data_IF_907198838300
#
_entry.id   IF_907198838300
#
_cell.length_a   1.000
_cell.length_b   1.000
_cell.length_c   1.000
_cell.angle_alpha   90.00
_cell.angle_beta   90.00
_cell.angle_gamma   90.00
#
_symmetry.space_group_name_H-M   'P 1'
#
loop_
_entity.id
_entity.type
_entity.pdbx_description
1 polymer ?
#
# COMPACT_ATOMS: atom_id res chain seq x y z
N UNK A 1 -4.62 -19.65 -0.09
CA UNK A 1 -4.69 -17.92 0.58
C UNK A 1 -3.52 -17.54 -0.82
N UNK A 2 -3.42 -16.05 -0.82
CA UNK A 2 -2.22 -15.63 -1.99
C UNK A 2 -1.59 -14.52 -1.36
N UNK A 3 -0.65 -14.82 -0.32
CA UNK A 3 -0.24 -13.61 0.64
C UNK A 3 0.56 -12.53 -0.46
N UNK A 4 1.01 -11.50 0.24
CA UNK A 4 1.66 -10.48 0.10
C UNK A 4 3.07 -10.57 -0.19
N UNK A 5 4.14 -10.52 -1.30
CA UNK A 5 5.09 -10.80 -1.50
C UNK A 5 5.74 -9.69 -1.53
N UNK A 6 6.34 -9.33 -0.40
CA UNK A 6 7.49 -7.69 0.21
C UNK A 6 8.85 -8.25 0.51
N UNK A 7 9.88 -7.46 -0.62
CA UNK A 7 9.35 -6.77 -1.41
C UNK A 7 10.40 -7.11 -2.47
N UNK A 8 10.13 -6.20 -3.73
CA UNK A 8 11.33 -6.25 -5.15
C UNK A 8 11.52 -5.11 -4.61
N UNK A 9 12.94 -5.10 -4.77
CA UNK A 9 13.90 -3.95 -4.94
C UNK A 9 14.83 -4.35 -6.62
N UNK A 10 15.67 -3.15 -7.00
CA UNK A 10 16.27 -3.30 -8.23
C UNK A 10 16.77 -4.63 -7.97
N UNK A 11 17.55 -5.25 -7.06
CA UNK A 11 18.41 -5.69 -6.84
C UNK A 11 17.77 -7.37 -7.36
N UNK A 12 16.61 -7.48 -7.09
CA UNK A 12 15.29 -8.66 -6.64
C UNK A 12 14.53 -8.44 -7.86
N UNK A 13 14.38 -7.93 -8.77
CA UNK A 13 13.53 -7.58 -9.42
C UNK A 13 12.52 -8.75 -10.22
N UNK A 14 14.03 -9.80 -10.78
CA UNK A 14 13.12 -10.50 -12.00
C UNK A 14 12.98 -11.70 -11.28
N UNK A 15 13.90 -12.08 -9.81
CA UNK A 15 13.14 -13.36 -9.56
C UNK A 15 11.96 -12.93 -8.58
N UNK A 16 11.61 -11.80 -8.35
CA UNK A 16 10.59 -11.68 -7.40
C UNK A 16 9.31 -11.96 -8.73
N UNK A 17 9.42 -11.32 -9.62
CA UNK A 17 8.81 -10.90 -10.81
C UNK A 17 8.73 -12.67 -11.61
N UNK A 18 9.24 -13.71 -11.74
CA UNK A 18 9.03 -14.89 -12.07
C UNK A 18 8.16 -15.66 -10.68
N UNK A 19 8.92 -15.57 -9.15
CA UNK A 19 8.02 -16.31 -8.36
C UNK A 19 6.16 -15.82 -8.12
N UNK A 20 6.15 -14.22 -8.23
CA UNK A 20 5.01 -13.71 -8.36
C UNK A 20 3.97 -14.26 -9.71
N UNK A 21 4.70 -14.31 -10.55
CA UNK A 21 4.03 -15.28 -11.90
C UNK A 21 3.67 -16.85 -11.81
N UNK A 22 4.11 -17.25 -11.33
CA UNK A 22 4.60 -18.87 -10.65
C UNK A 22 3.44 -19.03 -9.78
N UNK A 23 3.28 -17.94 -8.81
CA UNK A 23 2.18 -18.02 -7.42
C UNK A 23 0.72 -17.24 -7.88
N UNK A 24 0.85 -16.33 -8.82
CA UNK A 24 -0.29 -15.49 -8.88
C UNK A 24 -0.38 -14.61 -7.44
N UNK A 25 0.64 -14.00 -6.76
CA UNK A 25 0.36 -13.21 -5.37
C UNK A 25 0.83 -12.43 -6.11
N UNK A 26 0.37 -11.28 -5.04
CA UNK A 26 0.59 -9.83 -5.43
C UNK A 26 1.83 -9.62 -4.67
N UNK A 27 2.37 -8.49 -5.67
CA UNK A 27 3.85 -8.25 -5.08
C UNK A 27 4.04 -6.88 -4.90
N UNK A 28 4.75 -6.28 -3.90
CA UNK A 28 4.83 -5.19 -3.20
C UNK A 28 6.54 -4.78 -3.67
N UNK A 29 6.43 -3.22 -4.02
CA UNK A 29 7.62 -3.11 -4.57
C UNK A 29 7.94 -1.75 -3.77
N UNK A 30 9.45 -1.68 -3.30
CA UNK A 30 10.38 -0.56 -2.63
C UNK A 30 11.60 -0.38 -3.42
N UNK A 31 11.36 0.99 -3.54
CA UNK A 31 12.30 2.12 -3.97
C UNK A 31 12.79 3.18 -3.02
N UNK A 32 13.36 4.01 -3.09
CA UNK A 32 14.05 4.72 -2.37
C UNK A 32 13.50 6.64 -2.55
N UNK A 33 13.35 6.77 -3.50
CA UNK A 33 12.46 8.10 -4.20
C UNK A 33 11.01 6.98 -4.93
N UNK A 34 10.63 8.59 -5.85
CA UNK A 34 9.37 8.46 -6.32
C UNK A 34 9.70 7.74 -7.93
N UNK A 35 10.96 8.23 -8.50
CA UNK A 35 11.34 8.24 -9.50
C UNK A 35 12.00 6.63 -10.01
N UNK A 36 12.74 6.11 -9.10
CA UNK A 36 13.11 4.93 -8.95
C UNK A 36 11.88 3.74 -8.89
N UNK A 37 10.85 4.55 -7.88
CA UNK A 37 9.79 3.40 -7.69
C UNK A 37 9.02 3.37 -9.10
N UNK A 38 8.95 4.29 -10.07
CA UNK A 38 8.22 4.76 -11.25
C UNK A 38 8.91 3.52 -12.34
N UNK A 39 10.10 3.62 -12.13
CA UNK A 39 10.76 2.76 -13.07
C UNK A 39 10.45 0.87 -12.97
N UNK A 40 10.92 0.82 -11.84
CA UNK A 40 10.69 -0.47 -10.89
C UNK A 40 9.41 -0.97 -11.32
N UNK A 41 8.22 -0.02 -11.00
CA UNK A 41 7.12 -0.55 -11.60
C UNK A 41 6.75 -0.74 -13.35
N UNK A 42 6.86 0.01 -14.00
CA UNK A 42 7.04 -0.24 -15.07
C UNK A 42 7.67 -1.68 -15.68
N UNK A 43 8.54 -1.67 -14.91
CA UNK A 43 9.61 -2.82 -16.17
C UNK A 43 8.79 -3.97 -15.03
N UNK A 44 8.41 -4.09 -14.11
CA UNK A 44 7.37 -5.38 -13.57
C UNK A 44 5.98 -5.76 -13.87
N UNK A 45 5.50 -4.17 -14.24
CA UNK A 45 4.04 -4.68 -15.20
C UNK A 45 4.47 -4.89 -16.24
N UNK A 46 5.36 -4.59 -17.36
CA UNK A 46 6.03 -4.97 -18.41
C UNK A 46 6.18 -6.38 -18.58
N UNK A 47 7.05 -7.06 -17.32
CA UNK A 47 7.09 -8.85 -16.95
C UNK A 47 5.59 -9.10 -16.67
N UNK A 48 4.15 -8.36 -17.14
CA UNK A 48 2.97 -9.17 -16.96
C UNK A 48 2.10 -9.63 -15.50
N UNK A 49 3.31 -8.92 -14.27
CA UNK A 49 2.51 -8.73 -13.05
C UNK A 49 1.71 -7.58 -12.97
N UNK A 50 0.27 -7.87 -12.55
CA UNK A 50 -1.05 -6.96 -12.83
C UNK A 50 -1.22 -6.48 -11.46
N UNK A 51 -0.63 -7.34 -9.93
CA UNK A 51 -1.22 -7.09 -8.71
C UNK A 51 -0.27 -6.52 -8.18
N UNK A 52 -0.09 -5.29 -8.30
CA UNK A 52 0.83 -4.66 -7.93
C UNK A 52 0.87 -3.57 -6.64
N UNK A 53 1.68 -3.36 -5.68
CA UNK A 53 1.23 -2.74 -4.26
C UNK A 53 2.93 -1.83 -4.13
N UNK A 54 2.84 -0.58 -3.97
CA UNK A 54 4.04 0.18 -4.30
C UNK A 54 4.20 0.80 -2.18
N UNK A 55 5.36 0.56 -2.12
CA UNK A 55 6.23 1.53 -1.46
C UNK A 55 7.11 2.38 -1.59
N UNK A 56 7.46 4.06 -1.16
CA UNK A 56 8.35 4.77 -1.69
C UNK A 56 9.58 4.65 -0.81
N UNK A 57 9.33 3.73 0.27
CA UNK A 57 10.81 3.78 1.21
C UNK A 57 10.66 4.99 2.14
N UNK A 58 10.06 5.86 2.30
CA UNK A 58 9.89 6.75 2.99
C UNK A 58 9.55 6.50 4.47
N UNK A 59 10.46 6.27 5.39
CA UNK A 59 10.51 6.18 7.16
C UNK A 59 9.97 7.98 8.29
N UNK A 60 10.35 8.46 7.01
CA UNK A 60 9.81 10.22 7.91
C UNK A 60 8.51 10.59 7.50
N UNK A 61 7.40 10.39 8.35
CA UNK A 61 6.11 11.24 8.84
C UNK A 61 5.53 12.00 7.48
N UNK A 62 6.29 13.16 7.53
CA UNK A 62 6.46 13.99 6.47
C UNK A 62 6.79 13.72 4.97
N UNK A 63 7.59 13.51 4.53
CA UNK A 63 8.26 12.46 3.44
C UNK A 63 7.00 11.74 2.91
N UNK A 64 6.24 10.44 3.09
CA UNK A 64 5.90 9.47 3.40
C UNK A 64 4.27 10.24 3.15
N UNK A 65 3.82 11.46 3.66
CA UNK A 65 2.57 11.79 3.67
C UNK A 65 2.63 12.87 2.44
N UNK A 66 3.77 13.47 1.52
CA UNK A 66 4.23 14.21 0.64
C UNK A 66 3.68 13.22 -0.46
N UNK A 67 4.55 11.98 -0.57
CA UNK A 67 4.71 10.90 -1.20
C UNK A 67 3.18 10.21 -1.69
N UNK A 68 2.72 9.98 -0.83
CA UNK A 68 1.19 9.43 -0.83
C UNK A 68 0.43 10.92 -1.96
N UNK A 69 0.40 12.49 -1.49
CA UNK A 69 -0.35 12.68 -2.15
C UNK A 69 0.44 12.98 -3.70
N UNK A 70 1.44 13.01 -3.84
CA UNK A 70 2.42 12.93 -5.07
C UNK A 70 2.10 12.03 -5.61
N UNK A 71 1.72 10.36 -5.36
CA UNK A 71 1.28 9.37 -6.03
C UNK A 71 0.42 9.00 -6.33
N UNK A 72 -0.88 9.78 -5.64
CA UNK A 72 -2.46 10.10 -5.97
C UNK A 72 -2.99 10.63 -7.30
N UNK A 73 -1.81 12.17 -6.97
CA UNK A 73 -2.14 13.04 -7.68
C UNK A 73 -1.72 12.92 -9.06
N UNK A 74 -0.40 12.42 -9.36
CA UNK A 74 0.60 11.55 -10.63
C UNK A 74 -0.34 10.36 -11.32
N UNK A 75 -1.13 9.88 -10.46
CA UNK A 75 -2.11 8.38 -10.76
C UNK A 75 -3.55 9.15 -11.88
N UNK A 76 -3.92 10.08 -10.32
CA UNK A 76 -5.74 10.54 -11.07
C UNK A 76 -5.61 12.01 -12.75
N UNK A 77 -4.02 12.51 -12.04
CA UNK A 77 -4.49 14.22 -12.95
C UNK A 77 -3.90 13.88 -14.21
N UNK A 78 -2.63 13.54 -14.11
CA UNK A 78 -1.34 13.06 -14.83
C UNK A 78 -1.75 11.77 -15.62
N UNK A 79 -2.99 10.71 -15.12
CA UNK A 79 -2.55 9.58 -15.56
C UNK A 79 -1.20 8.88 -15.67
N UNK A 80 -0.69 8.73 -15.00
CA UNK A 80 0.44 8.38 -14.95
C UNK A 80 0.50 6.85 -14.44
N UNK A 81 0.52 6.26 -15.17
CA UNK A 81 0.08 4.43 -15.03
C UNK A 81 1.42 3.80 -14.05
N UNK A 82 2.84 3.97 -13.97
CA UNK A 82 3.19 3.53 -12.85
C UNK A 82 3.31 3.60 -11.75
N UNK A 83 2.71 4.89 -11.27
CA UNK A 83 2.26 5.04 -9.98
C UNK A 83 0.70 5.22 -9.79
N UNK A 84 -0.17 4.16 -10.34
CA UNK A 84 -1.62 3.87 -10.11
C UNK A 84 -1.57 2.52 -9.55
N UNK A 85 -0.95 2.06 -8.89
CA UNK A 85 -1.35 1.24 -8.15
C UNK A 85 -1.53 1.56 -6.21
N UNK A 86 -2.23 0.50 -5.41
CA UNK A 86 -2.33 0.82 -4.22
C UNK A 86 -1.14 0.77 -3.12
N UNK A 87 -1.05 1.72 -2.34
CA UNK A 87 0.38 1.90 -1.35
C UNK A 87 0.20 1.05 -0.17
N UNK A 88 1.61 0.74 0.48
CA UNK A 88 1.98 0.60 1.49
C UNK A 88 2.31 1.35 2.45
N UNK A 89 2.32 1.72 3.50
CA UNK A 89 3.08 2.55 4.30
C UNK A 89 3.59 1.54 6.07
N UNK A 90 4.65 1.71 6.00
CA UNK A 90 5.03 0.98 7.54
C UNK A 90 5.34 1.94 8.72
N UNK A 91 3.99 1.77 9.61
CA UNK A 91 4.35 3.29 10.88
C UNK A 91 5.03 2.67 11.49
N UNK A 92 4.88 1.29 11.84
CA UNK A 92 5.70 0.60 12.76
C UNK A 92 7.16 1.33 12.79
N UNK A 93 7.70 1.26 11.59
CA UNK A 93 9.20 2.16 11.38
C UNK A 93 9.27 3.34 11.48
N UNK A 94 8.32 4.11 11.75
CA UNK A 94 8.21 5.36 12.00
C UNK A 94 8.42 6.61 13.42
N UNK A 95 7.68 4.93 14.08
CA UNK A 95 7.47 5.50 15.61
C UNK A 95 7.43 4.23 16.51
N UNK A 96 7.93 4.15 17.84
CA UNK A 96 7.93 2.97 18.52
C UNK A 96 6.76 3.11 19.46
N UNK A 97 6.02 4.96 19.42
CA UNK A 97 4.81 5.43 20.37
C UNK A 97 3.58 4.84 19.56
N UNK A 98 2.88 3.60 20.78
CA UNK A 98 1.51 3.25 20.01
C UNK A 98 0.61 4.63 19.63
N UNK A 99 0.73 5.54 20.97
CA UNK A 99 -0.50 6.29 20.51
C UNK A 99 -0.24 7.38 19.35
N UNK A 100 1.13 7.57 19.20
CA UNK A 100 1.68 8.58 17.69
C UNK A 100 1.00 7.65 16.95
N UNK A 101 1.36 6.55 16.48
CA UNK A 101 1.06 5.26 15.57
C UNK A 101 0.17 5.54 15.26
N UNK A 102 -1.24 5.60 16.18
CA UNK A 102 -2.25 5.63 16.10
C UNK A 102 -3.01 7.25 15.25
N UNK A 103 -2.67 8.20 15.56
CA UNK A 103 -2.82 9.05 14.82
C UNK A 103 -2.35 9.37 13.07
N UNK A 104 -1.16 8.54 13.47
CA UNK A 104 -0.55 8.86 12.11
C UNK A 104 -1.18 7.82 11.55
N UNK A 105 -2.13 6.63 11.80
CA UNK A 105 -2.64 5.95 11.19
C UNK A 105 -3.81 6.30 10.80
N UNK A 106 -4.51 7.39 11.36
CA UNK A 106 -5.66 8.09 11.27
C UNK A 106 -5.49 8.86 9.83
N UNK A 107 -4.23 9.79 10.35
CA UNK A 107 -4.11 10.61 8.88
C UNK A 107 -3.33 9.76 7.55
N UNK A 108 -3.13 8.61 7.15
CA UNK A 108 -2.36 7.92 6.61
C UNK A 108 -4.63 7.23 6.01
N UNK A 109 -4.66 6.90 6.58
CA UNK A 109 -6.41 6.78 6.10
C UNK A 109 -6.85 7.68 5.73
N UNK A 110 -6.85 8.71 5.45
CA UNK A 110 -7.35 10.03 5.53
C UNK A 110 -6.86 10.63 4.26
N UNK A 111 -5.46 10.14 3.82
CA UNK A 111 -4.27 10.51 2.96
C UNK A 111 -3.91 9.26 2.40
N UNK A 112 -5.06 8.69 1.33
CA UNK A 112 -4.70 8.05 0.27
C UNK A 112 -3.85 6.61 0.72
N UNK A 113 -3.30 5.99 2.02
CA UNK A 113 -2.72 4.81 2.39
C UNK A 113 -4.08 3.79 2.06
N UNK A 114 -2.99 2.55 1.37
CA UNK A 114 -3.84 1.64 0.92
C UNK A 114 -3.93 0.37 2.05
N UNK A 115 -2.37 -0.09 2.28
CA UNK A 115 -2.31 -0.79 3.00
C UNK A 115 -1.63 -0.49 4.61
N UNK A 116 -1.79 -0.71 5.76
CA UNK A 116 -1.32 -0.18 7.18
C UNK A 116 -0.74 -0.70 7.77
N UNK A 117 0.60 -0.72 8.04
CA UNK A 117 1.31 -1.98 9.07
C UNK A 117 1.54 -1.03 10.00
N UNK A 118 0.97 -1.72 11.21
CA UNK A 118 1.02 -1.65 12.69
C UNK A 118 2.41 -2.46 12.98
N UNK A 119 2.54 -1.96 14.01
CA UNK A 119 3.24 -2.41 15.52
C UNK A 119 2.65 -3.13 16.35
N UNK A 120 1.41 -2.52 17.11
CA UNK A 120 1.24 -2.84 17.69
C UNK A 120 -1.06 -2.85 17.47
N UNK A 121 -1.47 -3.61 17.28
CA UNK A 121 -2.92 -2.93 17.43
C UNK A 121 -3.56 -3.64 18.53
N UNK A 122 -3.58 -2.50 19.78
CA UNK A 122 -4.00 -3.08 21.06
C UNK A 122 -5.58 -2.17 21.04
N UNK A 123 -6.21 -3.10 22.23
CA UNK A 123 -7.49 -2.69 22.03
C UNK A 123 -7.94 -1.34 22.58
N UNK A 124 -6.55 -0.35 23.34
CA UNK A 124 -6.62 0.79 24.35
C UNK A 124 -6.28 1.93 22.75
N UNK A 125 -6.33 1.47 21.45
CA UNK A 125 -6.61 2.96 20.43
C UNK A 125 -7.97 3.59 20.83
N UNK A 126 -7.98 4.72 20.77
CA UNK A 126 -8.81 5.60 21.20
C UNK A 126 -9.81 5.02 20.24
N UNK A 127 -11.02 4.83 20.95
CA UNK A 127 -12.33 4.03 20.54
C UNK A 127 -12.74 5.31 18.53
N UNK A 128 -12.77 6.04 18.75
CA UNK A 128 -12.76 7.24 17.79
C UNK A 128 -11.69 6.33 16.44
N UNK A 129 -10.69 6.05 16.91
CA UNK A 129 -9.25 5.82 15.72
C UNK A 129 -9.95 4.30 15.04
N UNK A 130 -10.31 3.60 15.90
CA UNK A 130 -10.78 2.38 15.81
C UNK A 130 -12.16 2.30 15.07
N UNK A 131 -13.31 3.28 15.29
CA UNK A 131 -14.21 3.29 14.43
C UNK A 131 -13.97 4.16 13.03
N UNK A 132 -13.65 4.62 13.47
CA UNK A 132 -12.41 5.38 11.66
C UNK A 132 -11.79 4.51 10.58
N UNK A 133 -11.09 3.58 11.57
CA UNK A 133 -11.00 1.99 10.96
C UNK A 133 -11.58 0.97 10.45
N UNK A 134 -12.99 1.25 11.07
CA UNK A 134 -13.73 0.25 11.36
C UNK A 134 -15.11 0.80 10.49
N UNK A 135 -15.56 1.55 9.68
CA UNK A 135 -16.18 2.36 8.83
C UNK A 135 -16.10 2.51 7.31
N UNK A 136 -17.09 2.40 6.52
CA UNK A 136 -17.39 1.07 5.90
C UNK A 136 -16.36 0.71 4.78
N UNK A 137 -15.13 0.98 5.24
CA UNK A 137 -13.84 0.55 4.25
C UNK A 137 -13.63 -0.57 4.27
N UNK A 138 -13.78 -2.27 3.96
CA UNK A 138 -13.44 -3.28 4.18
C UNK A 138 -12.19 -3.50 4.59
N UNK A 139 -11.84 -4.16 6.27
CA UNK A 139 -10.63 -3.87 6.67
C UNK A 139 -10.28 -5.03 6.95
N UNK A 140 -9.40 -5.63 6.12
CA UNK A 140 -8.72 -7.44 6.26
C UNK A 140 -7.70 -7.14 7.03
N UNK A 141 -8.20 -7.61 8.10
CA UNK A 141 -6.58 -8.20 9.44
C UNK A 141 -6.11 -9.30 8.95
N UNK A 142 -4.96 -9.09 8.79
CA UNK A 142 -3.86 -10.42 8.31
C UNK A 142 -2.71 -10.25 9.54
N UNK A 143 -2.78 -11.02 10.26
CA UNK A 143 -1.74 -11.43 11.13
C UNK A 143 -0.70 -11.88 10.81
N UNK A 144 0.82 -11.76 10.66
CA UNK A 144 1.82 -12.48 9.85
C UNK A 144 2.87 -12.46 11.48
N UNK A 145 3.04 -13.39 11.74
CA UNK A 145 3.76 -13.98 12.64
C UNK A 145 4.17 -12.16 13.47
N UNK A 146 3.57 -11.76 14.18
CA UNK A 146 3.96 -10.91 15.16
C UNK A 146 3.65 -9.32 14.76
N UNK A 147 3.27 -9.27 13.57
CA UNK A 147 2.74 -7.36 12.93
C UNK A 147 1.43 -7.90 12.35
N UNK A 148 0.26 -7.01 12.86
CA UNK A 148 -0.79 -6.61 12.56
C UNK A 148 -1.12 -5.76 11.23
N UNK A 149 -1.42 -6.80 10.27
CA UNK A 149 -1.18 -5.73 9.03
C UNK A 149 -3.11 -4.97 8.79
N UNK A 150 -3.22 -3.96 8.67
CA UNK A 150 -4.60 -3.10 8.65
C UNK A 150 -4.44 -2.80 7.18
N UNK A 151 -5.34 -3.54 6.37
CA UNK A 151 -5.63 -3.40 5.11
C UNK A 151 -6.53 -2.25 5.16
N UNK A 152 -6.96 -1.43 4.39
CA UNK A 152 -7.93 -0.45 3.82
C UNK A 152 -8.03 -0.40 2.57
N UNK A 153 -9.05 -1.46 2.49
CA UNK A 153 -9.27 -1.67 1.24
C UNK A 153 -9.79 -0.54 0.85
N UNK A 154 -9.98 0.49 0.51
CA UNK A 154 -10.61 1.36 0.10
C UNK A 154 -11.22 1.08 -1.32
N UNK A 155 -12.45 0.69 -1.03
CA UNK A 155 -13.75 -0.14 -2.15
C UNK A 155 -14.16 1.36 -2.57
N UNK A 156 -13.11 1.91 -3.81
CA UNK A 156 -13.66 3.03 -4.82
C UNK A 156 -13.63 1.87 -6.01
N UNK A 157 -15.16 1.44 -6.31
CA UNK A 157 -15.44 0.46 -7.46
C UNK A 157 -14.14 1.42 -8.49
N UNK A 158 -13.59 0.40 -8.78
CA UNK A 158 -12.85 0.86 -10.56
C UNK A 158 -13.93 0.17 -10.92
N UNK A 159 -15.01 0.85 -11.38
CA UNK A 159 -15.66 0.31 -12.63
C UNK A 159 -14.56 0.51 -13.82
N UNK A 160 -14.20 -0.46 -14.35
CA UNK A 160 -14.27 -0.58 -15.85
C UNK A 160 -14.98 -0.65 -16.34
N UNK A 161 -15.19 0.73 -17.26
CA UNK A 161 -16.66 0.23 -17.80
C UNK A 161 -15.97 -0.10 -19.37
N UNK A 162 -16.42 -1.30 -19.19
CA UNK A 162 -17.10 -2.33 -20.43
C UNK A 162 -18.27 -2.64 -20.61
N UNK A 163 -18.94 -1.62 -21.92
CA UNK A 163 -20.25 -1.68 -21.83
C UNK A 163 -20.33 -2.77 -22.33
N UNK A 164 -22.58 -3.44 -21.54
CA UNK A 164 -22.83 -4.24 -22.14
C UNK A 164 -24.22 -3.86 -21.70
N UNK A 165 -25.08 -3.06 -22.87
CA UNK A 165 -26.26 -2.74 -22.20
C UNK A 165 -27.47 -3.72 -23.07
N UNK A 166 -28.12 -4.02 -22.62
CA UNK A 166 -29.43 -4.69 -22.97
C UNK A 166 -30.60 -4.53 -21.57
#
# INVERSE_FOLDING_TARGET
>A
RKPLLYAATKENLAAVAELAKSSSCPVAVKASGLEELSQLTAELSESGVKDIVIDSGSRTVHQAFEDQIIIRSAALNKKFRPLGFPTICFLAEMTDDPMKEAVIAAMFVAKYGGIIVLSDFRAQLPQPIIKTLSSPFNMLKISLKGFWIVACITTFPLHTSSQEWE
#
